data_IF_617547206047
#
_entry.id   IF_617547206047
#
_cell.length_a   1.000
_cell.length_b   1.000
_cell.length_c   1.000
_cell.angle_alpha   90.00
_cell.angle_beta   90.00
_cell.angle_gamma   90.00
#
_symmetry.space_group_name_H-M   'P 1'
#
loop_
_entity.id
_entity.type
_entity.pdbx_description
1 polymer ?
#
# COMPACT_ATOMS: atom_id res chain seq x y z
N UNK A 1 12.52 -16.85 -2.14
CA UNK A 1 11.82 -15.92 -2.41
C UNK A 1 11.70 -14.57 -1.14
N UNK A 2 12.05 -13.50 -1.52
CA UNK A 2 11.22 -13.09 -0.04
C UNK A 2 10.08 -12.23 -0.13
N UNK A 3 9.48 -12.02 0.49
CA UNK A 3 8.01 -11.45 0.22
C UNK A 3 8.27 -10.10 0.01
N UNK A 4 7.36 -9.24 -0.88
CA UNK A 4 7.66 -7.55 -0.84
C UNK A 4 6.92 -7.07 0.29
N UNK A 5 6.38 -7.77 1.27
CA UNK A 5 5.41 -6.69 2.29
C UNK A 5 4.98 -8.06 3.68
N UNK A 6 6.53 -7.31 4.23
CA UNK A 6 6.37 -8.37 5.73
C UNK A 6 5.25 -8.23 6.49
N UNK A 7 4.76 -9.08 6.93
CA UNK A 7 3.39 -9.23 7.96
C UNK A 7 3.58 -8.57 9.36
N UNK A 8 4.66 -9.22 9.51
CA UNK A 8 4.82 -9.19 11.27
C UNK A 8 5.76 -7.54 11.28
N UNK A 9 6.57 -7.27 10.50
CA UNK A 9 7.11 -6.35 10.22
C UNK A 9 6.16 -4.90 9.87
N UNK A 10 5.06 -5.37 9.53
CA UNK A 10 4.18 -4.15 8.80
C UNK A 10 4.82 -3.50 8.19
N UNK A 11 5.59 -4.24 6.84
CA UNK A 11 6.52 -2.71 5.79
C UNK A 11 6.88 -3.35 4.76
N UNK A 12 6.75 -2.85 3.75
CA UNK A 12 7.17 -2.81 1.75
C UNK A 12 8.86 -2.89 2.04
N UNK A 13 9.37 -3.79 1.66
CA UNK A 13 10.71 -3.46 1.64
C UNK A 13 11.11 -4.77 0.42
N UNK A 14 11.90 -3.93 -0.59
CA UNK A 14 12.61 -4.37 -1.86
C UNK A 14 12.64 -3.20 -2.77
N UNK A 15 13.64 -4.17 -3.79
CA UNK A 15 14.28 -3.38 -4.77
C UNK A 15 14.25 -4.47 -6.11
N UNK A 16 13.92 -3.99 -7.29
CA UNK A 16 14.12 -5.19 -8.23
C UNK A 16 15.52 -4.48 -9.16
N UNK A 17 15.61 -4.91 -9.93
CA UNK A 17 17.19 -5.02 -10.67
C UNK A 17 16.95 -3.65 -11.84
N UNK A 18 17.66 -2.35 -11.77
CA UNK A 18 17.27 -1.55 -12.54
C UNK A 18 16.74 -0.53 -12.03
N UNK A 19 16.17 -0.69 -10.83
CA UNK A 19 15.39 0.63 -10.60
C UNK A 19 16.38 1.65 -9.92
N UNK A 20 16.05 2.73 -9.53
CA UNK A 20 16.57 3.91 -9.25
C UNK A 20 16.58 3.71 -7.83
N UNK A 21 15.63 3.63 -7.47
CA UNK A 21 15.22 3.25 -5.75
C UNK A 21 14.13 2.17 -5.05
N UNK A 22 15.24 1.92 -4.23
CA UNK A 22 14.26 0.50 -3.30
C UNK A 22 13.00 1.17 -3.18
N UNK A 23 11.94 0.55 -2.98
CA UNK A 23 10.54 0.57 -1.38
C UNK A 23 11.00 0.39 -0.15
N UNK A 24 11.08 1.10 0.93
CA UNK A 24 11.55 1.11 2.26
C UNK A 24 10.21 1.67 3.11
N UNK A 25 8.81 1.04 2.55
CA UNK A 25 7.60 1.65 3.52
C UNK A 25 7.37 0.79 4.53
N UNK A 26 7.42 1.62 5.96
CA UNK A 26 7.21 1.17 7.37
C UNK A 26 5.52 1.43 7.45
N UNK A 27 4.60 0.13 7.63
CA UNK A 27 3.67 1.10 8.66
C UNK A 27 3.27 1.48 9.60
N UNK A 28 2.67 2.36 10.81
CA UNK A 28 2.44 2.45 11.82
C UNK A 28 1.25 1.69 12.43
N UNK A 29 0.34 0.85 11.76
CA UNK A 29 -0.51 0.53 11.95
C UNK A 29 -1.61 -0.38 10.70
N UNK A 30 -2.81 -0.76 10.67
CA UNK A 30 -3.71 -1.58 9.84
C UNK A 30 -3.88 -0.81 8.73
N UNK A 31 -4.22 0.81 8.90
CA UNK A 31 -4.85 1.45 7.49
C UNK A 31 -3.38 2.59 7.60
N UNK A 32 -2.76 3.19 6.49
CA UNK A 32 -2.15 4.02 5.69
C UNK A 32 -2.74 5.17 4.92
N UNK A 33 -2.95 6.03 4.94
CA UNK A 33 -3.62 7.31 4.35
C UNK A 33 -2.02 7.74 3.47
N UNK A 34 -1.91 7.64 2.16
CA UNK A 34 -0.61 8.27 1.47
C UNK A 34 -1.50 9.56 0.54
N UNK A 35 -1.32 10.58 1.17
CA UNK A 35 -2.16 12.17 0.17
C UNK A 35 -0.53 12.42 -0.17
N UNK A 36 -0.65 12.84 -1.34
CA UNK A 36 0.61 13.72 -1.46
C UNK A 36 0.94 14.14 -3.10
N UNK A 37 2.05 14.95 -3.57
CA UNK A 37 2.14 15.30 -4.88
C UNK A 37 2.06 14.38 -5.91
N UNK A 38 1.91 14.76 -6.98
CA UNK A 38 2.13 13.46 -8.26
C UNK A 38 3.21 13.22 -8.58
N UNK A 39 3.62 12.04 -9.05
CA UNK A 39 5.09 11.75 -9.22
C UNK A 39 6.02 11.74 -8.45
N UNK A 40 5.45 10.58 -7.49
CA UNK A 40 5.52 10.01 -6.20
C UNK A 40 6.62 8.93 -6.23
N UNK A 41 5.78 8.46 -6.69
CA UNK A 41 6.37 6.95 -7.53
C UNK A 41 5.13 5.58 -7.15
N UNK A 42 4.13 6.53 -6.53
CA UNK A 42 2.81 5.44 -5.77
C UNK A 42 2.14 4.71 -7.05
N UNK A 43 2.14 4.77 -8.75
CA UNK A 43 1.57 3.93 -9.24
C UNK A 43 2.59 3.38 -10.00
N UNK A 44 3.76 3.59 -9.94
CA UNK A 44 4.83 2.92 -10.08
C UNK A 44 5.43 1.57 -9.06
N UNK A 45 5.32 1.97 -7.73
CA UNK A 45 4.83 1.00 -6.67
C UNK A 45 3.41 -0.15 -7.25
N UNK A 46 2.41 0.39 -7.11
CA UNK A 46 1.22 -0.51 -8.10
C UNK A 46 2.07 -2.02 -8.80
N UNK A 47 2.81 -0.85 -10.28
CA UNK A 47 2.84 -1.50 -11.63
C UNK A 47 3.78 -2.65 -11.52
N UNK A 48 4.69 -2.16 -10.39
CA UNK A 48 5.81 -3.32 -10.19
C UNK A 48 5.61 -4.48 -9.01
N UNK A 49 4.36 -4.22 -8.30
CA UNK A 49 3.69 -4.95 -7.39
C UNK A 49 3.32 -6.05 -8.52
N UNK A 50 2.07 -5.59 -9.60
CA UNK A 50 1.26 -6.47 -10.41
C UNK A 50 2.60 -7.33 -11.29
N UNK A 51 3.70 -6.75 -11.70
CA UNK A 51 4.77 -7.42 -12.24
C UNK A 51 5.53 -8.46 -11.45
N UNK A 52 5.73 -8.17 -10.01
CA UNK A 52 6.08 -9.53 -9.16
C UNK A 52 4.89 -10.48 -9.16
N UNK A 53 3.69 -10.41 -9.23
CA UNK A 53 3.00 -11.09 -9.16
C UNK A 53 2.51 -11.70 -10.68
N UNK A 54 2.70 -11.09 -11.47
CA UNK A 54 2.05 -11.60 -12.55
C UNK A 54 3.34 -12.76 -13.75
N UNK A 55 4.45 -12.25 -13.34
CA UNK A 55 5.81 -12.60 -13.92
C UNK A 55 6.45 -13.44 -12.49
N UNK A 56 5.65 -14.53 -11.91
CA UNK A 56 6.55 -15.69 -11.26
C UNK A 56 7.73 -16.58 -11.97
N UNK A 57 7.63 -15.95 -13.22
CA UNK A 57 9.09 -16.68 -13.93
C UNK A 57 10.49 -16.44 -14.39
N UNK A 58 10.69 -15.00 -14.47
CA UNK A 58 11.90 -14.46 -15.12
C UNK A 58 12.65 -13.32 -14.58
N UNK A 59 11.76 -12.19 -14.07
CA UNK A 59 12.64 -10.64 -13.46
C UNK A 59 12.37 -9.96 -11.92
N UNK A 60 11.75 -11.51 -11.11
CA UNK A 60 11.46 -11.04 -9.89
C UNK A 60 12.08 -12.58 -9.22
N UNK A 61 12.62 -13.34 -9.55
CA UNK A 61 12.98 -14.28 -8.64
C UNK A 61 13.29 -14.58 -7.21
N UNK A 62 13.78 -13.33 -7.15
CA UNK A 62 14.08 -13.16 -5.29
C UNK A 62 12.74 -12.66 -4.23
N UNK A 63 11.65 -11.91 -5.24
CA UNK A 63 10.38 -11.53 -4.52
C UNK A 63 8.73 -12.03 -4.76
N UNK A 64 8.52 -12.20 -3.94
CA UNK A 64 7.06 -12.42 -4.04
C UNK A 64 6.12 -11.35 -3.43
N UNK A 65 4.81 -11.08 -4.61
CA UNK A 65 4.05 -10.43 -4.25
C UNK A 65 2.92 -11.19 -3.62
N UNK A 66 2.63 -12.59 -3.22
CA UNK A 66 1.22 -12.80 -3.40
C UNK A 66 0.72 -12.59 -2.14
N UNK A 67 1.04 -12.00 -1.32
CA UNK A 67 0.46 -11.34 0.10
C UNK A 67 -0.03 -9.98 -0.35
N UNK A 68 0.20 -9.68 -1.38
CA UNK A 68 -0.89 -8.21 -1.57
C UNK A 68 -1.53 -8.21 -2.47
N UNK A 69 -2.20 -7.45 -2.21
CA UNK A 69 -3.30 -6.94 -2.72
C UNK A 69 -3.45 -5.49 -4.15
N UNK A 70 -3.23 -5.52 -4.92
CA UNK A 70 -3.58 -4.41 -6.04
C UNK A 70 -4.99 -3.88 -6.29
N UNK A 71 -5.96 -3.81 -5.63
CA UNK A 71 -7.52 -3.43 -5.92
C UNK A 71 -7.50 -2.30 -7.19
N UNK A 72 -8.53 -2.91 -8.23
CA UNK A 72 -7.86 -1.97 -9.57
C UNK A 72 -9.86 -2.37 -10.07
N UNK A 73 -10.40 -1.88 -10.78
CA UNK A 73 -12.17 -2.01 -11.37
C UNK A 73 -12.57 -3.21 -11.87
N UNK A 74 -11.85 -3.90 -12.60
CA UNK A 74 -11.93 -5.42 -12.95
C UNK A 74 -11.71 -6.67 -11.71
N UNK A 75 -10.92 -6.10 -10.28
CA UNK A 75 -11.29 -6.84 -9.42
C UNK A 75 -11.87 -6.84 -8.29
N UNK A 76 -13.02 -5.62 -8.35
CA UNK A 76 -13.25 -5.03 -7.06
C UNK A 76 -13.68 -6.37 -6.16
N UNK A 77 -15.00 -7.08 -7.11
CA UNK A 77 -15.99 -7.93 -6.30
C UNK A 77 -14.86 -8.72 -5.57
N UNK A 78 -13.37 -9.35 -5.95
CA UNK A 78 -12.76 -9.97 -5.15
C UNK A 78 -12.33 -9.39 -3.60
N UNK A 79 -12.29 -8.22 -3.55
CA UNK A 79 -11.76 -7.78 -2.24
C UNK A 79 -12.30 -8.20 -1.30
N UNK A 80 -13.67 -8.96 -0.94
CA UNK A 80 -14.06 -9.27 0.22
C UNK A 80 -13.39 -10.93 0.63
N UNK A 81 -12.93 -11.61 -0.46
CA UNK A 81 -12.34 -12.95 -0.65
C UNK A 81 -10.79 -12.80 0.33
N UNK A 82 -10.35 -11.37 0.45
CA UNK A 82 -8.88 -11.29 0.85
C UNK A 82 -9.01 -11.41 1.67
N UNK A 83 -7.90 -12.33 2.35
CA UNK A 83 -7.56 -12.28 4.01
C UNK A 83 -5.80 -12.38 4.01
N UNK A 84 -5.49 -11.78 5.26
CA UNK A 84 -4.05 -11.51 5.43
C UNK A 84 -2.84 -11.12 4.03
N UNK A 85 -3.88 -10.13 3.82
CA UNK A 85 -3.10 -9.78 2.60
C UNK A 85 -2.60 -7.89 2.92
N UNK A 86 -1.70 -7.69 2.26
CA UNK A 86 -1.79 -5.86 2.18
C UNK A 86 -2.73 -5.35 0.99
N UNK A 87 -3.40 -5.02 1.10
CA UNK A 87 -4.71 -4.55 0.47
C UNK A 87 -4.09 -2.84 -0.49
N UNK A 88 -3.57 -2.93 -1.11
CA UNK A 88 -3.07 -1.20 -1.98
C UNK A 88 -4.25 -1.02 -2.89
N UNK A 89 -4.87 0.69 -2.28
CA UNK A 89 -5.68 1.14 -3.85
C UNK A 89 -5.22 2.13 -3.82
N UNK A 90 -4.92 2.49 -5.45
CA UNK A 90 -4.05 3.42 -6.18
C UNK A 90 -5.25 4.26 -6.62
N UNK A 91 -5.42 5.59 -6.78
CA UNK A 91 -6.08 6.60 -7.15
C UNK A 91 -7.64 5.90 -6.47
N UNK A 92 -8.04 6.47 -5.11
CA UNK A 92 -8.84 5.92 -4.53
C UNK A 92 -10.26 6.76 -4.75
N UNK A 93 -9.88 8.43 -4.73
CA UNK A 93 -10.91 8.87 -5.65
C UNK A 93 -11.99 8.16 -6.60
N UNK A 94 -11.38 7.35 -6.75
CA UNK A 94 -12.16 6.52 -8.31
C UNK A 94 -12.43 4.86 -7.60
N UNK A 95 -12.04 4.16 -6.88
CA UNK A 95 -11.75 3.22 -6.55
C UNK A 95 -12.87 2.81 -5.54
N UNK A 96 -12.79 4.03 -4.19
CA UNK A 96 -13.69 3.72 -3.35
C UNK A 96 -14.90 4.73 -3.28
N UNK A 97 -16.06 4.00 -3.16
CA UNK A 97 -17.50 3.77 -2.62
C UNK A 97 -17.68 3.80 -1.50
N UNK A 98 -19.29 3.60 -1.34
CA UNK A 98 -19.90 3.77 0.38
C UNK A 98 -19.67 2.24 0.63
N UNK A 99 -19.49 1.23 -0.06
CA UNK A 99 -19.32 0.43 -0.30
C UNK A 99 -18.48 -0.41 0.37
N UNK A 100 -17.14 -0.16 -0.36
CA UNK A 100 -15.65 -0.59 -0.04
C UNK A 100 -15.60 0.22 0.99
N UNK A 101 -15.70 1.58 1.19
CA UNK A 101 -15.61 2.38 2.21
C UNK A 101 -16.04 1.72 3.82
N UNK A 102 -16.96 1.00 3.70
CA UNK A 102 -17.86 0.38 4.76
C UNK A 102 -17.14 -0.55 5.20
N UNK A 103 -16.54 -1.26 3.81
CA UNK A 103 -16.05 -2.98 3.95
C UNK A 103 -14.02 -2.27 4.63
N UNK A 104 -13.76 -1.19 4.10
CA UNK A 104 -12.01 -1.03 4.68
C UNK A 104 -12.09 -0.46 6.48
N UNK A 105 -13.60 -0.13 6.88
CA UNK A 105 -13.32 0.54 8.32
C UNK A 105 -14.07 -0.35 9.03
N UNK A 106 -14.64 -1.65 8.61
CA UNK A 106 -14.89 -2.89 9.66
C UNK A 106 -13.75 -3.74 9.21
N UNK A 107 -13.41 -4.08 8.07
CA UNK A 107 -12.29 -4.92 7.96
C UNK A 107 -11.04 -5.14 8.98
N UNK A 108 -10.82 -6.80 9.67
CA UNK A 108 -9.88 -7.05 10.73
C UNK A 108 -8.76 -7.83 10.08
N UNK A 109 -8.85 -8.15 8.78
CA UNK A 109 -8.12 -9.62 8.11
C UNK A 109 -6.80 -8.89 7.34
N UNK A 110 -7.24 -7.90 6.91
CA UNK A 110 -6.53 -7.24 5.79
C UNK A 110 -5.65 -5.89 6.72
N UNK A 111 -4.70 -5.59 6.26
CA UNK A 111 -3.84 -4.06 6.10
C UNK A 111 -4.43 -3.39 4.70
N UNK A 112 -3.58 -2.13 4.77
CA UNK A 112 -4.47 -1.07 3.66
C UNK A 112 -3.78 -0.10 3.71
N UNK A 113 -3.04 -0.11 2.45
CA UNK A 113 -2.39 1.33 1.56
C UNK A 113 -2.99 2.10 0.90
N UNK A 114 -3.67 3.58 1.28
CA UNK A 114 -4.65 3.70 0.54
C UNK A 114 -4.20 4.91 -0.25
N UNK A 115 -3.58 5.42 -1.59
CA UNK A 115 -3.16 6.56 -2.19
C UNK A 115 -4.47 7.40 -2.37
N UNK A 116 -5.11 8.08 -1.51
CA UNK A 116 -6.28 9.40 -1.51
C UNK A 116 -5.91 10.66 -1.38
N UNK A 117 -6.28 11.00 -2.05
CA UNK A 117 -5.82 12.77 -1.85
C UNK A 117 -7.04 13.99 -0.80
N UNK A 118 -8.18 12.99 -0.06
CA UNK A 118 -9.07 13.24 0.88
C UNK A 118 -9.19 12.03 1.62
N UNK A 119 -10.18 11.79 2.98
CA UNK A 119 -9.86 10.73 3.70
C UNK A 119 -11.05 10.05 3.19
N UNK A 120 -12.06 10.45 2.43
CA UNK A 120 -12.91 9.61 2.05
C UNK A 120 -13.90 8.97 3.16
N UNK A 121 -14.15 9.18 4.46
CA UNK A 121 -15.24 8.94 5.57
C UNK A 121 -14.41 7.46 6.24
N UNK A 122 -12.93 6.79 5.50
CA UNK A 122 -12.22 6.35 6.00
C UNK A 122 -11.86 6.31 7.63
N UNK A 123 -12.14 5.54 8.54
CA UNK A 123 -12.15 6.21 9.96
C UNK A 123 -10.24 5.76 10.28
N UNK A 124 -9.70 7.22 10.12
CA UNK A 124 -8.54 7.11 10.76
C UNK A 124 -7.82 7.99 10.95
N UNK A 125 -7.27 7.76 12.90
CA UNK A 125 -6.30 8.63 12.84
C UNK A 125 -5.55 9.85 12.06
N UNK A 126 -5.50 11.10 12.04
CA UNK A 126 -4.55 11.96 11.24
C UNK A 126 -2.60 10.86 11.40
N UNK A 127 -2.53 10.22 12.81
CA UNK A 127 -1.11 10.14 13.38
C UNK A 127 -0.61 8.86 11.99
N UNK A 128 -1.83 8.41 11.39
CA UNK A 128 -1.69 7.29 10.04
C UNK A 128 -1.56 7.81 8.57
N UNK A 129 -1.57 9.14 8.16
CA UNK A 129 -1.51 10.67 7.37
C UNK A 129 0.10 10.48 6.98
N UNK A 130 0.51 9.98 5.89
CA UNK A 130 1.54 10.15 5.34
C UNK A 130 1.81 10.40 3.75
N UNK A 131 3.15 10.85 3.17
CA UNK A 131 3.57 11.46 2.31
C UNK A 131 4.52 9.78 1.81
N UNK A 132 4.86 10.24 0.54
CA UNK A 132 5.69 8.77 -0.16
C UNK A 132 6.99 9.90 -0.36
N UNK A 133 7.73 9.80 0.18
CA UNK A 133 8.91 10.77 -0.27
C UNK A 133 10.39 9.85 -1.01
N UNK A 134 11.02 10.34 -1.48
CA UNK A 134 12.83 10.28 -1.74
C UNK A 134 13.68 10.52 -0.28
N UNK A 135 14.13 9.62 0.03
CA UNK A 135 15.23 9.56 1.23
C UNK A 135 16.25 8.65 0.73
N UNK A 136 17.58 9.33 0.63
CA UNK A 136 18.60 8.53 0.93
C UNK A 136 18.85 6.91 -0.58
N UNK A 137 18.40 7.30 -1.32
CA UNK A 137 18.11 5.80 -2.80
C UNK A 137 16.57 5.31 -2.19
N UNK A 138 16.01 5.23 -1.06
CA UNK A 138 15.22 4.59 -1.06
C UNK A 138 13.57 6.26 -1.15
N UNK A 139 12.13 4.82 -1.43
CA UNK A 139 10.89 5.52 -1.39
C UNK A 139 10.75 5.08 -0.07
N UNK A 140 10.46 6.03 0.78
CA UNK A 140 9.92 6.15 2.11
C UNK A 140 8.68 6.63 2.55
N UNK A 141 7.77 6.28 3.76
CA UNK A 141 7.08 7.08 3.90
C UNK A 141 6.84 7.91 5.64
N UNK A 142 6.58 8.93 4.71
CA UNK A 142 6.63 10.30 6.11
C UNK A 142 5.69 10.62 6.71
N UNK A 143 5.26 10.27 7.59
CA UNK A 143 4.28 10.34 8.20
C UNK A 143 3.98 11.65 8.91
N UNK A 144 3.05 12.91 8.63
CA UNK A 144 2.84 14.45 8.98
C UNK A 144 2.23 14.33 10.11
N UNK A 145 2.08 13.07 10.98
CA UNK A 145 1.69 13.40 12.81
C UNK A 145 2.48 11.95 13.67
N UNK A 146 2.84 12.81 15.03
CA UNK A 146 3.21 11.98 15.49
C UNK A 146 2.12 11.98 16.90
N UNK A 147 1.31 12.27 17.33
CA UNK A 147 0.59 13.00 18.35
C UNK A 147 0.33 11.62 19.42
N UNK A 148 1.13 11.73 20.53
CA UNK A 148 0.37 10.87 21.51
C UNK A 148 -1.09 10.69 22.15
N UNK A 149 -1.31 9.24 21.84
CA UNK A 149 -2.55 9.08 22.86
C UNK A 149 -3.77 9.15 20.63
N UNK A 150 -3.79 9.66 19.92
CA UNK A 150 -4.45 9.54 18.61
C UNK A 150 -4.07 8.37 17.61
N UNK A 151 -4.31 7.14 17.97
CA UNK A 151 -4.32 5.65 18.04
C UNK A 151 -5.06 5.19 17.07
#
# INVERSE_FOLDING_TARGET
MKSCYDWDKNEIDFKLPGMKYKYALKFKGRKTIVSGKSATGKTMLCNTLKEILDYQGTAAKDYDASNVFVLNTDNKDRLREQSKKLIIIDRGELQIDDEIKDFINRDRKNRYLLFLRQPKGINLSPNYFADMEQQKGAIVLSYRYNEQGWN
#
